data_IF_116664378322
#
_entry.id   IF_116664378322
#
_cell.length_a   1.000
_cell.length_b   1.000
_cell.length_c   1.000
_cell.angle_alpha   90.00
_cell.angle_beta   90.00
_cell.angle_gamma   90.00
#
_symmetry.space_group_name_H-M   'P 1'
#
loop_
_entity.id
_entity.type
_entity.pdbx_description
1 polymer ?
#
# COMPACT_ATOMS: atom_id res chain seq x y z
N UNK A 1 -4.85 10.88 -23.61
CA UNK A 1 -3.34 10.38 -23.96
C UNK A 1 -2.01 10.85 -23.40
N UNK A 2 -1.75 9.95 -22.25
CA UNK A 2 -1.04 9.97 -20.79
C UNK A 2 0.68 10.30 -21.46
N UNK A 3 1.07 11.43 -21.29
CA UNK A 3 2.56 11.78 -21.45
C UNK A 3 3.37 10.67 -20.60
N UNK A 4 4.45 9.92 -20.40
CA UNK A 4 5.31 9.57 -19.87
C UNK A 4 6.43 10.74 -19.74
N UNK A 5 6.51 11.09 -18.33
CA UNK A 5 7.64 11.92 -18.01
C UNK A 5 8.90 10.91 -17.69
N UNK A 6 10.01 10.79 -19.04
CA UNK A 6 11.32 9.98 -18.57
C UNK A 6 11.85 11.39 -18.19
N UNK A 7 12.51 11.26 -17.27
CA UNK A 7 13.69 11.62 -16.58
C UNK A 7 15.08 11.49 -16.92
N UNK A 8 15.54 11.34 -17.81
CA UNK A 8 17.00 11.45 -18.18
C UNK A 8 17.29 12.96 -18.63
N UNK A 9 17.93 14.00 -17.15
CA UNK A 9 18.48 15.24 -17.46
C UNK A 9 18.65 15.57 -16.50
N UNK A 10 17.89 15.85 -15.11
CA UNK A 10 18.10 16.50 -14.18
C UNK A 10 19.58 16.01 -13.52
N UNK A 11 20.93 16.67 -14.25
CA UNK A 11 22.07 16.06 -13.93
C UNK A 11 22.79 17.64 -13.46
N UNK A 12 22.17 18.77 -13.43
CA UNK A 12 22.59 20.05 -13.08
C UNK A 12 21.62 21.13 -13.33
N UNK A 13 20.62 21.29 -12.08
CA UNK A 13 20.35 22.50 -11.98
C UNK A 13 20.02 22.96 -10.32
N UNK A 14 20.96 23.71 -9.56
CA UNK A 14 20.74 23.64 -8.39
C UNK A 14 19.17 24.89 -8.02
N UNK A 15 18.18 24.29 -7.89
CA UNK A 15 17.05 25.56 -7.57
C UNK A 15 16.73 25.65 -6.19
N UNK A 16 16.37 26.52 -5.55
CA UNK A 16 16.56 27.20 -4.43
C UNK A 16 16.06 26.83 -3.16
N UNK A 17 17.04 26.43 -1.74
CA UNK A 17 16.28 26.21 -0.37
C UNK A 17 14.47 26.36 -0.83
N UNK A 18 13.75 25.04 -1.20
CA UNK A 18 12.54 24.52 -0.39
C UNK A 18 12.73 23.52 0.44
N UNK A 19 12.23 23.77 1.07
CA UNK A 19 11.87 22.56 2.67
C UNK A 19 12.19 21.32 1.69
N UNK A 20 13.45 20.57 1.78
CA UNK A 20 13.67 19.02 1.42
C UNK A 20 13.04 18.27 2.30
N UNK A 21 11.63 17.96 2.05
CA UNK A 21 11.07 16.88 2.38
C UNK A 21 12.04 15.77 1.84
N UNK A 22 12.31 15.02 2.96
CA UNK A 22 13.36 13.79 2.79
C UNK A 22 12.20 12.77 1.68
N UNK A 23 12.68 12.64 0.31
CA UNK A 23 12.40 12.06 -0.63
C UNK A 23 12.74 10.38 -0.36
N UNK A 24 11.50 9.91 0.43
CA UNK A 24 11.43 8.71 0.87
C UNK A 24 11.59 7.54 -0.11
N UNK A 25 12.64 6.94 -0.35
CA UNK A 25 13.06 6.22 -1.35
C UNK A 25 11.62 5.48 -1.86
N UNK A 26 11.28 5.04 -3.25
CA UNK A 26 10.12 4.45 -3.80
C UNK A 26 10.24 2.99 -2.67
N UNK A 27 8.55 2.77 -2.90
CA UNK A 27 7.83 0.85 -2.10
C UNK A 27 6.99 1.11 -3.16
N UNK A 28 7.14 -0.88 -2.98
CA UNK A 28 6.31 -1.32 -3.39
C UNK A 28 5.83 -2.03 -2.24
N UNK A 29 4.61 -1.68 -2.57
CA UNK A 29 3.28 -2.49 -1.59
C UNK A 29 2.62 -3.45 -2.15
N UNK A 30 2.86 -4.44 -1.10
CA UNK A 30 1.27 -5.64 -1.65
C UNK A 30 0.85 -6.05 -0.40
N UNK A 31 -0.71 -6.79 -0.53
CA UNK A 31 -1.83 -7.02 0.13
C UNK A 31 -1.31 -8.51 0.08
N UNK A 32 -1.45 -9.66 1.49
CA UNK A 32 -1.67 -10.63 1.46
C UNK A 32 -2.57 -11.07 2.21
N UNK A 33 -3.53 -11.87 2.01
CA UNK A 33 -4.65 -12.35 2.97
C UNK A 33 -4.26 -13.22 3.79
N UNK A 34 -3.54 -13.29 5.31
CA UNK A 34 -3.26 -13.87 5.83
C UNK A 34 -4.44 -15.08 6.27
N UNK A 35 -5.64 -14.64 6.36
CA UNK A 35 -6.83 -15.29 7.25
C UNK A 35 -8.35 -14.76 6.25
N UNK A 36 -8.25 -16.23 5.57
CA UNK A 36 -9.55 -16.31 4.48
C UNK A 36 -10.89 -16.43 5.26
N UNK A 37 -11.78 -15.30 4.88
CA UNK A 37 -12.96 -15.95 5.07
C UNK A 37 -13.28 -16.97 4.53
N UNK A 38 -13.86 -17.90 5.45
CA UNK A 38 -15.10 -19.43 4.75
C UNK A 38 -15.94 -19.09 4.96
N UNK A 39 -16.74 -18.53 5.89
CA UNK A 39 -18.19 -18.60 5.95
C UNK A 39 -18.95 -17.30 5.94
N UNK A 40 -19.85 -17.05 5.68
CA UNK A 40 -21.15 -16.44 6.73
C UNK A 40 -22.41 -16.78 6.11
N UNK A 41 -23.35 -15.35 7.05
CA UNK A 41 -24.67 -15.54 7.54
C UNK A 41 -25.39 -14.40 6.76
N UNK A 42 -26.43 -14.63 5.90
CA UNK A 42 -26.98 -13.59 5.34
C UNK A 42 -27.67 -12.47 6.94
N UNK A 43 -27.49 -11.30 6.14
CA UNK A 43 -27.81 -10.51 7.71
C UNK A 43 -29.23 -9.89 7.62
N UNK A 44 -30.21 -10.18 8.42
CA UNK A 44 -31.43 -9.42 8.72
C UNK A 44 -31.66 -8.51 8.05
N UNK A 45 -32.91 -7.47 7.71
CA UNK A 45 -33.18 -6.26 7.56
C UNK A 45 -32.74 -5.11 8.42
N UNK A 46 -32.46 -5.70 9.87
CA UNK A 46 -32.33 -4.58 11.14
C UNK A 46 -30.99 -4.63 11.37
N UNK A 47 -30.16 -3.61 11.38
CA UNK A 47 -29.00 -3.19 11.88
C UNK A 47 -28.33 -3.62 13.11
N UNK A 48 -29.32 -4.50 13.88
CA UNK A 48 -29.46 -5.43 14.95
C UNK A 48 -28.49 -6.76 14.62
N UNK A 49 -29.42 -7.49 13.29
CA UNK A 49 -29.00 -8.51 12.83
C UNK A 49 -27.36 -8.55 12.09
N UNK A 50 -26.64 -7.91 12.79
CA UNK A 50 -25.02 -8.10 11.72
C UNK A 50 -24.23 -9.00 12.33
N UNK A 51 -24.22 -10.19 11.39
CA UNK A 51 -23.17 -10.96 11.96
C UNK A 51 -21.85 -11.13 11.08
N UNK A 52 -20.73 -11.16 11.66
CA UNK A 52 -19.38 -10.81 11.33
C UNK A 52 -19.09 -12.27 10.30
N UNK A 53 -18.31 -12.42 9.34
CA UNK A 53 -18.40 -13.20 8.53
C UNK A 53 -17.02 -14.35 9.52
N UNK A 54 -17.20 -15.60 9.47
CA UNK A 54 -15.83 -16.52 10.61
C UNK A 54 -15.57 -17.20 9.31
N UNK A 55 -13.88 -17.31 9.38
CA UNK A 55 -12.78 -16.72 10.20
C UNK A 55 -12.96 -15.08 9.76
N UNK A 56 -12.77 -13.82 10.36
CA UNK A 56 -12.36 -12.75 9.99
C UNK A 56 -11.65 -12.40 8.98
N UNK A 57 -12.17 -11.28 7.79
CA UNK A 57 -10.39 -11.68 6.56
C UNK A 57 -9.21 -10.89 7.48
N UNK A 58 -8.29 -11.37 7.47
CA UNK A 58 -6.87 -10.43 8.22
C UNK A 58 -6.03 -10.54 6.83
N UNK A 59 -5.40 -9.53 6.95
CA UNK A 59 -4.54 -8.79 5.73
C UNK A 59 -3.01 -8.02 6.75
N UNK A 60 -2.11 -8.78 5.61
CA UNK A 60 -0.47 -8.52 5.74
C UNK A 60 -0.22 -7.30 5.27
N UNK A 61 0.55 -6.35 5.34
CA UNK A 61 1.02 -5.43 4.24
C UNK A 61 2.42 -5.56 4.31
N UNK A 62 3.09 -6.23 3.14
CA UNK A 62 4.13 -6.12 2.72
C UNK A 62 5.27 -4.98 1.89
N UNK A 63 5.71 -4.56 2.55
CA UNK A 63 6.70 -3.72 2.15
C UNK A 63 8.35 -3.63 1.34
N UNK A 64 8.33 -3.58 0.06
CA UNK A 64 9.47 -3.84 -0.30
C UNK A 64 10.13 -2.63 -1.44
N UNK A 65 11.58 -2.28 -1.42
CA UNK A 65 12.13 -2.02 -2.39
C UNK A 65 11.37 -1.95 -3.45
N UNK A 66 11.55 -0.84 -4.92
CA UNK A 66 11.62 -1.48 -6.20
C UNK A 66 12.34 -2.73 -6.92
N UNK A 67 13.94 -2.92 -6.00
CA UNK A 67 14.41 -4.07 -6.25
C UNK A 67 14.16 -5.29 -5.60
N UNK A 68 12.91 -5.49 -4.75
CA UNK A 68 12.17 -6.54 -4.29
C UNK A 68 13.02 -6.44 -2.93
N UNK A 69 13.55 -6.13 -2.41
CA UNK A 69 14.09 -6.08 -1.04
C UNK A 69 13.29 -6.14 -0.19
N UNK A 70 13.16 -6.26 1.43
CA UNK A 70 12.12 -5.49 2.49
C UNK A 70 13.00 -4.81 2.67
N UNK A 71 12.60 -3.52 3.14
CA UNK A 71 12.55 -2.04 3.77
C UNK A 71 13.25 -2.56 5.39
N UNK A 72 14.39 -1.76 5.54
CA UNK A 72 14.72 -2.24 7.02
C UNK A 72 13.77 -1.56 8.11
N UNK A 73 13.32 -2.49 9.29
CA UNK A 73 12.87 -1.64 10.43
C UNK A 73 13.43 -0.62 11.01
N UNK A 74 12.89 0.50 11.13
CA UNK A 74 13.65 1.61 11.94
C UNK A 74 14.13 1.47 13.54
#
# INVERSE_FOLDING_TARGET
MSSAYAYPGYTNMPAPSENVIPQQPPRVYRLEVSQQPIRARMCGFGEKDRRPIDPPPVVRLIMTTPDGKPIPER
#
